data_IF_392851052361
#
_entry.id   IF_392851052361
#
_cell.length_a   1.000
_cell.length_b   1.000
_cell.length_c   1.000
_cell.angle_alpha   90.00
_cell.angle_beta   90.00
_cell.angle_gamma   90.00
#
_symmetry.space_group_name_H-M   'P 1'
#
loop_
_entity.id
_entity.type
_entity.pdbx_description
1 polymer ?
#
# COMPACT_ATOMS: atom_id res chain seq x y z
N UNK A 1 -12.70 25.35 -20.77
CA UNK A 1 -11.81 25.43 -20.27
C UNK A 1 -11.35 24.56 -19.34
N UNK A 2 -11.93 23.09 -19.92
CA UNK A 2 -12.38 22.31 -18.78
C UNK A 2 -11.74 21.75 -17.86
N UNK A 3 -12.29 20.95 -16.50
CA UNK A 3 -11.69 19.98 -15.73
C UNK A 3 -11.44 20.61 -14.67
N UNK A 4 -12.86 21.07 -13.92
CA UNK A 4 -12.35 20.95 -12.15
C UNK A 4 -12.54 19.00 -12.04
N UNK A 5 -11.49 18.64 -12.06
CA UNK A 5 -11.18 17.01 -11.72
C UNK A 5 -11.49 16.65 -10.33
N UNK A 6 -13.00 16.78 -9.77
CA UNK A 6 -13.70 16.34 -8.68
C UNK A 6 -13.24 14.66 -8.92
N UNK A 7 -12.66 14.38 -7.75
CA UNK A 7 -12.58 12.86 -7.19
C UNK A 7 -13.40 12.38 -6.84
N UNK A 8 -14.14 11.77 -7.40
CA UNK A 8 -15.66 10.92 -7.00
C UNK A 8 -15.60 10.44 -5.29
N UNK A 9 -16.14 10.79 -4.39
CA UNK A 9 -15.94 10.71 -3.02
C UNK A 9 -15.79 9.21 -2.64
N UNK A 10 -14.53 9.68 -1.80
CA UNK A 10 -14.28 8.46 -0.29
C UNK A 10 -15.83 8.02 0.37
N UNK A 11 -16.37 7.63 -0.25
CA UNK A 11 -17.84 7.19 1.16
C UNK A 11 -18.23 5.66 0.40
N UNK A 12 -18.32 4.62 1.40
CA UNK A 12 -18.57 3.22 2.03
C UNK A 12 -17.57 2.56 1.54
N UNK A 13 -16.15 2.38 1.74
CA UNK A 13 -15.37 0.64 2.12
C UNK A 13 -16.13 0.23 3.25
N UNK A 14 -16.63 0.62 3.89
CA UNK A 14 -17.60 -0.40 5.02
C UNK A 14 -19.12 -1.19 4.36
N UNK A 15 -18.52 -2.15 3.86
CA UNK A 15 -18.85 -3.50 3.59
C UNK A 15 -18.60 -4.10 2.04
N UNK A 16 -17.50 -4.63 2.15
CA UNK A 16 -17.03 -5.69 1.54
C UNK A 16 -16.71 -7.21 1.93
N UNK A 17 -17.02 -8.03 2.88
CA UNK A 17 -16.17 -8.91 3.70
C UNK A 17 -15.63 -9.54 2.69
N UNK A 18 -14.40 -9.21 1.97
CA UNK A 18 -13.29 -9.69 0.93
C UNK A 18 -12.72 -11.06 1.66
N UNK A 19 -13.25 -12.08 0.81
CA UNK A 19 -12.03 -13.42 1.43
C UNK A 19 -10.81 -13.09 1.68
N UNK A 20 -10.53 -13.46 2.79
CA UNK A 20 -9.42 -14.00 3.48
C UNK A 20 -8.03 -14.86 2.96
N UNK A 21 -8.17 -14.47 1.30
CA UNK A 21 -7.01 -14.95 0.54
C UNK A 21 -5.85 -14.22 0.22
N UNK A 22 -4.94 -13.88 1.82
CA UNK A 22 -3.74 -14.26 2.20
C UNK A 22 -3.02 -14.62 3.07
N UNK A 23 -2.69 -16.27 2.65
CA UNK A 23 -2.44 -16.91 3.29
C UNK A 23 -1.53 -16.55 4.48
N UNK A 24 -1.65 -17.18 5.82
CA UNK A 24 -0.86 -16.42 6.80
C UNK A 24 0.31 -16.41 6.35
N UNK A 25 1.35 -14.92 6.17
CA UNK A 25 2.29 -14.71 5.95
C UNK A 25 3.17 -15.50 7.07
N UNK A 26 4.37 -17.00 7.30
CA UNK A 26 4.46 -16.67 8.57
C UNK A 26 5.74 -16.10 8.65
N UNK A 27 6.36 -15.70 9.74
CA UNK A 27 7.51 -15.17 9.95
C UNK A 27 8.80 -15.51 8.85
N UNK A 28 8.78 -16.72 8.19
CA UNK A 28 9.46 -17.78 7.47
C UNK A 28 9.34 -17.15 6.19
N UNK A 29 7.96 -17.06 5.63
CA UNK A 29 8.03 -16.35 4.21
C UNK A 29 8.72 -15.27 4.25
N UNK A 30 8.16 -14.40 5.13
CA UNK A 30 9.44 -12.97 4.75
C UNK A 30 10.66 -13.02 4.97
N UNK A 31 11.35 -13.92 5.42
CA UNK A 31 12.58 -14.53 5.35
C UNK A 31 13.34 -14.59 3.87
N UNK A 32 12.18 -15.31 3.67
CA UNK A 32 12.69 -16.05 1.90
C UNK A 32 12.60 -14.87 0.60
N UNK A 33 11.71 -13.64 0.76
CA UNK A 33 10.68 -12.70 0.26
C UNK A 33 12.65 -11.77 -0.18
N UNK A 34 12.51 -11.32 -1.37
CA UNK A 34 13.89 -10.45 -2.03
C UNK A 34 13.87 -9.09 -1.29
N UNK A 35 14.97 -8.60 -1.03
CA UNK A 35 15.44 -7.70 -0.33
C UNK A 35 14.88 -6.68 -2.35
N UNK A 36 14.02 -5.76 -1.68
CA UNK A 36 13.62 -4.73 -3.00
C UNK A 36 14.46 -3.37 -3.04
N UNK A 37 14.40 -2.83 -4.49
CA UNK A 37 15.33 -1.66 -4.31
C UNK A 37 14.13 -0.63 -4.52
N UNK A 38 12.81 -1.23 -4.11
CA UNK A 38 11.35 -0.45 -4.58
C UNK A 38 11.31 0.17 -3.48
N UNK A 39 11.45 1.59 -2.83
CA UNK A 39 11.18 2.44 -1.48
C UNK A 39 9.63 2.89 -1.46
N UNK A 40 9.69 2.94 -0.85
CA UNK A 40 8.12 3.57 -0.17
C UNK A 40 7.69 4.90 0.67
N UNK A 41 6.47 5.43 0.36
CA UNK A 41 6.08 6.37 1.16
C UNK A 41 5.26 6.48 2.07
N UNK A 42 4.48 5.23 2.42
CA UNK A 42 3.34 4.70 2.63
C UNK A 42 3.21 5.26 4.49
N UNK A 43 3.97 5.19 5.27
CA UNK A 43 4.51 5.70 6.54
C UNK A 43 3.64 7.48 6.61
N UNK A 44 4.37 8.02 5.93
CA UNK A 44 4.08 9.54 5.54
C UNK A 44 2.71 9.40 5.39
N UNK A 45 2.31 8.92 3.77
CA UNK A 45 0.73 8.95 3.86
C UNK A 45 -0.46 8.65 4.65
N UNK A 46 -0.07 7.11 5.44
CA UNK A 46 -0.96 6.55 6.58
C UNK A 46 -0.91 8.03 7.74
N UNK A 47 0.15 8.24 7.85
CA UNK A 47 0.19 9.58 9.26
C UNK A 47 -0.90 11.08 8.17
N UNK A 48 -0.94 11.20 7.06
CA UNK A 48 -1.19 12.19 6.16
C UNK A 48 -3.23 11.64 6.60
N UNK A 49 -3.42 10.44 6.65
CA UNK A 49 -4.23 9.97 6.50
C UNK A 49 -5.18 9.67 7.56
N UNK A 50 -5.10 10.94 8.82
CA UNK A 50 -5.84 10.69 9.99
C UNK A 50 -5.36 9.78 11.04
N UNK A 51 -3.63 9.44 11.14
CA UNK A 51 -2.82 8.82 11.93
C UNK A 51 -3.21 7.40 11.91
N UNK A 52 -3.51 7.18 10.30
CA UNK A 52 -3.83 5.75 9.76
C UNK A 52 -2.68 4.88 10.37
N UNK A 53 -3.34 3.40 11.58
CA UNK A 53 -2.58 2.65 11.98
C UNK A 53 -1.96 1.96 10.87
N UNK A 54 -0.96 0.88 10.88
CA UNK A 54 -0.98 0.05 9.69
C UNK A 54 -1.63 -1.31 10.20
N UNK A 55 -2.56 -1.72 10.95
CA UNK A 55 -3.95 -2.45 11.50
C UNK A 55 -4.53 -2.07 10.23
N UNK A 56 -4.98 -0.55 10.63
CA UNK A 56 -6.05 0.13 9.56
C UNK A 56 -6.08 -0.10 7.97
N UNK A 57 -4.83 0.23 7.87
CA UNK A 57 -4.13 -0.13 6.46
C UNK A 57 -4.52 -1.81 5.65
N UNK A 58 -3.51 -2.30 6.57
CA UNK A 58 -3.79 -3.49 6.83
C UNK A 58 -5.38 -4.26 6.77
N UNK A 59 -6.23 -4.27 7.22
CA UNK A 59 -7.70 -4.40 7.22
C UNK A 59 -8.59 -3.51 5.77
N UNK A 60 -7.92 -2.65 5.44
CA UNK A 60 -8.14 -2.08 4.42
C UNK A 60 -7.78 -2.81 2.60
N UNK A 61 -6.85 -3.17 2.64
CA UNK A 61 -5.67 -4.01 1.47
C UNK A 61 -6.05 -5.42 1.57
N UNK A 62 -6.49 -6.24 2.73
CA UNK A 62 -7.18 -7.67 3.23
C UNK A 62 -5.84 -8.51 3.22
N UNK A 63 -4.92 -7.99 3.65
CA UNK A 63 -3.52 -8.18 4.50
C UNK A 63 -3.62 -8.11 6.03
N UNK A 64 -2.17 -8.72 6.19
CA UNK A 64 -2.26 -9.01 7.81
C UNK A 64 -1.06 -7.80 8.07
N UNK A 65 -1.45 -6.91 9.35
CA UNK A 65 -0.35 -5.91 9.71
C UNK A 65 1.52 -5.99 9.57
N UNK A 66 1.38 -7.58 9.84
CA UNK A 66 3.09 -7.79 9.33
C UNK A 66 3.34 -7.56 8.02
N UNK A 67 2.54 -7.97 7.39
CA UNK A 67 2.50 -7.59 5.69
C UNK A 67 2.93 -5.75 5.27
N UNK A 68 1.55 -5.20 5.99
CA UNK A 68 2.08 -3.51 6.12
C UNK A 68 3.88 -3.08 6.44
N UNK A 69 4.36 -3.97 7.84
CA UNK A 69 4.89 -3.57 8.24
C UNK A 69 6.51 -3.85 7.92
N UNK A 70 6.07 -4.83 7.06
CA UNK A 70 7.77 -5.24 5.80
C UNK A 70 7.59 -4.86 4.64
N UNK A 71 6.57 -3.90 3.85
CA UNK A 71 6.34 -3.24 3.03
C UNK A 71 6.90 -1.84 3.14
N UNK A 72 6.25 -1.12 4.34
CA UNK A 72 6.52 0.30 4.92
C UNK A 72 8.51 0.32 5.46
N UNK A 73 9.17 -1.43 5.55
CA UNK A 73 10.50 -1.46 6.42
C UNK A 73 11.59 -1.63 4.83
N UNK A 74 10.47 -1.75 3.71
CA UNK A 74 11.20 -2.42 2.26
C UNK A 74 12.02 -3.52 2.43
N UNK A 75 11.25 -4.24 3.75
CA UNK A 75 11.50 -6.01 3.42
C UNK A 75 10.85 -6.83 2.19
N UNK A 76 10.02 -5.96 1.82
CA UNK A 76 8.74 -6.67 1.07
C UNK A 76 9.00 -6.10 -0.03
N UNK A 77 8.62 -6.74 -1.25
CA UNK A 77 8.23 -5.91 -2.19
C UNK A 77 6.35 -6.26 -2.82
N UNK A 78 5.59 -5.43 -2.24
CA UNK A 78 4.13 -5.82 -2.98
C UNK A 78 3.88 -6.45 -4.43
N UNK A 79 3.21 -7.38 -4.50
CA UNK A 79 2.68 -7.39 -5.53
C UNK A 79 1.72 -6.02 -6.62
N UNK A 80 2.14 -6.03 -7.91
CA UNK A 80 1.14 -5.15 -8.06
C UNK A 80 0.02 -4.80 -7.97
N UNK A 81 -0.79 -5.59 -7.91
CA UNK A 81 -2.29 -5.98 -7.34
C UNK A 81 -2.63 -5.46 -5.89
N UNK A 82 -1.30 -5.43 -5.17
CA UNK A 82 -1.49 -4.66 -3.64
C UNK A 82 -0.85 -3.34 -3.57
N UNK A 83 0.66 -2.89 -4.36
CA UNK A 83 0.41 -1.69 -4.82
C UNK A 83 -0.76 -0.87 -5.08
N UNK A 84 -1.37 -0.83 -6.18
CA UNK A 84 -2.92 -0.43 -6.59
C UNK A 84 -3.53 -0.32 -5.60
N UNK A 85 -3.90 -1.29 -4.73
CA UNK A 85 -4.65 -1.42 -3.68
C UNK A 85 -4.20 -0.18 -2.54
N UNK A 86 -3.19 -0.25 -2.19
CA UNK A 86 -2.55 0.65 -1.20
C UNK A 86 -2.94 2.23 -1.39
N UNK A 87 -2.06 2.33 -3.12
CA UNK A 87 -2.52 3.75 -3.71
C UNK A 87 -3.88 4.48 -3.58
N UNK A 88 -4.95 3.66 -3.57
CA UNK A 88 -6.16 3.59 -3.96
C UNK A 88 -6.82 3.83 -3.12
N UNK A 89 -6.33 3.50 -1.35
CA UNK A 89 -6.37 3.99 0.15
C UNK A 89 -6.41 5.02 0.11
N UNK A 90 -5.01 5.46 -0.18
CA UNK A 90 -4.80 6.85 0.10
C UNK A 90 -5.32 7.78 -1.02
N UNK A 91 -5.55 7.91 -2.13
CA UNK A 91 -6.32 8.84 -2.83
C UNK A 91 -4.83 9.38 -4.04
N UNK A 92 -4.11 8.68 -3.68
CA UNK A 92 -2.88 8.92 -4.96
C UNK A 92 -2.53 8.12 -6.29
N UNK A 93 -1.84 8.71 -6.85
CA UNK A 93 -0.68 7.97 -7.98
C UNK A 93 -0.03 7.04 -7.54
N UNK A 94 0.26 5.84 -8.40
CA UNK A 94 1.46 4.69 -7.87
C UNK A 94 2.24 5.13 -7.47
N UNK A 95 2.97 5.95 -7.95
CA UNK A 95 4.19 6.62 -8.40
C UNK A 95 4.57 7.72 -7.18
N UNK A 96 3.61 8.15 -6.34
CA UNK A 96 3.71 9.11 -5.01
C UNK A 96 3.44 7.83 -3.88
N UNK A 97 3.14 6.50 -4.19
CA UNK A 97 2.93 5.64 -2.77
C UNK A 97 4.58 5.06 -2.98
N UNK A 98 5.07 4.52 -4.13
CA UNK A 98 6.44 3.98 -4.97
C UNK A 98 7.10 4.34 -5.76
N UNK A 99 8.41 4.09 -5.17
CA UNK A 99 9.78 4.70 -5.98
C UNK A 99 10.70 3.57 -6.70
N UNK A 100 11.10 3.38 -7.50
CA UNK A 100 12.24 3.06 -7.74
C UNK A 100 13.49 3.66 -7.98
N UNK A 101 14.84 2.85 -7.09
CA UNK A 101 15.52 4.17 -7.20
C UNK A 101 16.53 3.59 -8.68
N UNK A 102 16.35 5.02 -9.48
CA UNK A 102 17.11 4.39 -10.62
C UNK A 102 16.30 5.18 -11.39
N UNK A 103 16.11 6.17 -12.12
CA UNK A 103 15.95 6.97 -13.31
C UNK A 103 16.50 8.35 -12.90
N UNK A 104 17.98 8.53 -12.65
CA UNK A 104 18.15 9.82 -13.19
C UNK A 104 18.72 9.64 -14.55
N UNK A 105 17.68 10.15 -15.07
CA UNK A 105 17.89 9.85 -16.94
C UNK A 105 17.00 10.16 -17.36
N UNK A 106 16.61 11.41 -17.42
CA UNK A 106 16.87 12.43 -18.81
C UNK A 106 15.94 14.13 -18.30
#
# INVERSE_FOLDING_TARGET
MDRERALPGVRDLRRARVLRQDRRLSAGFLAVVKATRVTNSIRTLRFGCGEMTQAELADRIGVTRQTVIAIEQGRYSPSLEMAFKIARVFGVPLDDVFQYPGDEGS
#
